data_IF_374669691877
#
_entry.id   IF_374669691877
#
_cell.length_a   1.000
_cell.length_b   1.000
_cell.length_c   1.000
_cell.angle_alpha   90.00
_cell.angle_beta   90.00
_cell.angle_gamma   90.00
#
_symmetry.space_group_name_H-M   'P 1'
#
loop_
_entity.id
_entity.type
_entity.pdbx_description
1 polymer ?
#
# COMPACT_ATOMS: atom_id res chain seq x y z
N UNK A 1 -132.20 1.49 2.14
CA UNK A 1 -130.88 2.35 1.10
C UNK A 1 -130.97 1.13 0.43
N UNK A 2 -130.02 0.54 -0.35
CA UNK A 2 -130.19 -0.57 -1.21
C UNK A 2 -128.95 -1.58 -0.78
N UNK A 3 -127.71 -0.92 -0.50
CA UNK A 3 -126.49 -1.33 -0.16
C UNK A 3 -125.95 -1.44 0.98
N UNK A 4 -126.49 -2.90 1.89
CA UNK A 4 -126.74 -2.95 3.34
C UNK A 4 -125.24 -3.65 3.96
N UNK A 5 -123.93 -3.12 3.16
CA UNK A 5 -122.48 -3.85 3.26
C UNK A 5 -121.54 -2.67 3.09
N UNK A 6 -120.45 -2.82 3.52
CA UNK A 6 -118.93 -2.12 3.56
C UNK A 6 -118.68 -2.24 2.07
N UNK A 7 -117.50 -1.37 1.72
CA UNK A 7 -116.91 -1.89 0.47
C UNK A 7 -116.17 -2.91 0.60
N UNK A 8 -115.81 -3.62 1.61
CA UNK A 8 -115.01 -5.19 1.26
C UNK A 8 -115.98 -6.13 2.00
N UNK A 9 -117.66 -5.82 1.57
CA UNK A 9 -118.58 -6.99 1.72
C UNK A 9 -118.80 -6.99 2.87
N UNK A 10 -118.51 -6.33 4.01
CA UNK A 10 -119.31 -6.76 5.43
C UNK A 10 -120.44 -6.38 5.27
N UNK A 11 -121.29 -6.86 6.03
CA UNK A 11 -122.51 -6.53 6.28
C UNK A 11 -123.14 -5.32 7.21
N UNK A 12 -123.32 -4.31 7.37
CA UNK A 12 -123.61 -3.10 8.27
C UNK A 12 -124.83 -3.85 9.04
N UNK A 13 -125.28 -3.11 10.14
CA UNK A 13 -126.44 -2.68 11.16
C UNK A 13 -127.11 -1.57 9.85
N UNK A 14 -128.76 -2.18 10.00
CA UNK A 14 -129.70 -1.50 9.17
C UNK A 14 -130.92 -1.09 9.95
N UNK A 15 -131.11 -0.19 10.56
CA UNK A 15 -132.37 0.55 11.39
C UNK A 15 -133.74 0.04 11.49
N UNK A 16 -133.86 -0.19 10.37
CA UNK A 16 -135.31 -1.49 10.11
C UNK A 16 -135.37 -2.77 10.76
N UNK A 17 -133.88 -3.22 11.31
CA UNK A 17 -134.02 -4.63 11.99
C UNK A 17 -134.47 -4.85 13.31
N UNK A 18 -134.83 -5.73 13.63
CA UNK A 18 -134.79 -5.91 15.28
C UNK A 18 -133.35 -6.01 16.05
N UNK A 19 -133.07 -5.71 17.11
CA UNK A 19 -132.19 -5.69 17.77
C UNK A 19 -131.26 -7.17 17.41
N UNK A 20 -131.86 -8.25 17.32
CA UNK A 20 -131.32 -9.60 16.95
C UNK A 20 -130.84 -9.97 15.65
N UNK A 21 -131.86 -9.24 15.07
CA UNK A 21 -131.18 -9.42 13.05
C UNK A 21 -129.65 -8.31 13.00
N UNK A 22 -130.07 -7.19 13.57
CA UNK A 22 -128.63 -6.52 13.69
C UNK A 22 -127.30 -7.01 14.42
N UNK A 23 -127.59 -7.77 15.47
CA UNK A 23 -126.95 -8.67 16.00
C UNK A 23 -125.90 -9.55 15.85
N UNK A 24 -126.78 -10.33 14.48
CA UNK A 24 -126.49 -11.73 13.38
C UNK A 24 -125.21 -11.09 12.35
N UNK A 25 -126.16 -9.90 12.31
CA UNK A 25 -124.56 -8.90 10.88
C UNK A 25 -123.71 -8.52 11.39
N UNK A 26 -123.36 -7.99 12.67
CA UNK A 26 -122.63 -7.67 13.40
C UNK A 26 -122.16 -9.05 13.78
N UNK A 27 -122.02 -9.83 14.10
CA UNK A 27 -121.35 -11.16 14.15
C UNK A 27 -120.73 -11.33 12.83
N UNK A 28 -121.69 -11.84 11.50
CA UNK A 28 -121.44 -12.02 10.56
C UNK A 28 -119.86 -11.31 9.90
N UNK A 29 -120.56 -9.64 10.11
CA UNK A 29 -119.26 -9.06 9.54
C UNK A 29 -117.58 -8.93 10.37
N UNK A 30 -117.97 -9.32 11.78
CA UNK A 30 -116.96 -9.43 12.60
C UNK A 30 -115.95 -10.63 12.30
N UNK A 31 -116.85 -12.04 11.92
CA UNK A 31 -116.24 -13.40 11.22
C UNK A 31 -115.54 -12.98 9.78
N UNK A 32 -116.03 -12.20 9.26
CA UNK A 32 -115.65 -11.83 7.90
C UNK A 32 -114.36 -10.96 7.88
N UNK A 33 -114.41 -10.24 9.18
CA UNK A 33 -113.05 -9.23 9.24
C UNK A 33 -112.44 -10.14 9.68
N UNK A 34 -112.07 -11.03 10.46
CA UNK A 34 -111.56 -12.05 10.91
C UNK A 34 -110.53 -13.19 9.69
N UNK A 35 -111.81 -13.29 8.89
CA UNK A 35 -110.78 -14.62 7.97
C UNK A 35 -110.48 -13.77 6.89
N UNK A 36 -111.01 -12.29 6.97
CA UNK A 36 -109.95 -10.94 6.24
C UNK A 36 -108.01 -11.02 6.65
N UNK A 37 -108.43 -10.76 8.35
CA UNK A 37 -107.56 -10.71 8.94
C UNK A 37 -106.42 -12.00 8.70
N UNK A 38 -106.91 -12.83 8.83
CA UNK A 38 -106.22 -14.44 9.10
C UNK A 38 -105.68 -14.48 7.32
N UNK A 39 -106.30 -13.96 6.26
CA UNK A 39 -105.58 -14.02 5.20
C UNK A 39 -104.37 -12.66 4.59
N UNK A 40 -104.70 -12.03 5.53
CA UNK A 40 -103.67 -10.95 5.22
C UNK A 40 -102.26 -11.53 6.14
N UNK A 41 -102.25 -12.63 6.73
CA UNK A 41 -100.87 -12.70 7.59
C UNK A 41 -99.54 -12.81 6.60
N UNK A 42 -98.89 -12.27 6.88
CA UNK A 42 -97.72 -11.87 5.89
C UNK A 42 -96.72 -13.25 6.28
N UNK A 43 -96.83 -13.82 5.13
CA UNK A 43 -96.37 -15.09 4.56
C UNK A 43 -94.21 -14.39 4.33
N UNK A 44 -93.71 -15.24 5.07
CA UNK A 44 -91.92 -14.95 4.89
C UNK A 44 -91.84 -14.80 3.41
N UNK A 45 -90.86 -13.86 2.76
CA UNK A 45 -90.80 -13.73 1.80
C UNK A 45 -89.46 -14.92 0.97
N UNK A 46 -89.24 -15.06 0.03
CA UNK A 46 -88.61 -16.19 -0.49
C UNK A 46 -87.65 -15.28 -2.05
N UNK A 47 -86.95 -16.35 -2.33
CA UNK A 47 -86.04 -15.64 -3.85
C UNK A 47 -87.16 -15.21 -5.18
N UNK A 48 -88.20 -16.00 -4.90
CA UNK A 48 -89.38 -15.89 -6.17
C UNK A 48 -90.50 -15.46 -5.68
N UNK A 49 -90.37 -15.12 -4.42
CA UNK A 49 -91.92 -14.59 -3.62
C UNK A 49 -91.62 -13.53 -2.89
N UNK A 50 -92.72 -12.63 -3.19
CA UNK A 50 -92.81 -11.03 -2.39
C UNK A 50 -93.51 -11.87 -0.68
N UNK A 51 -92.45 -11.22 0.10
CA UNK A 51 -93.38 -11.28 2.10
C UNK A 51 -92.86 -10.48 2.30
N UNK A 52 -92.95 -10.96 3.60
CA UNK A 52 -92.33 -10.16 5.29
C UNK A 52 -90.76 -10.51 4.97
N UNK A 53 -89.74 -9.47 5.57
CA UNK A 53 -88.70 -10.10 5.66
C UNK A 53 -87.95 -9.08 7.07
N UNK A 54 -87.73 -9.83 7.73
CA UNK A 54 -87.27 -9.53 9.27
C UNK A 54 -85.84 -8.91 8.88
N UNK A 55 -85.48 -7.95 9.95
CA UNK A 55 -83.57 -7.28 9.82
C UNK A 55 -82.92 -8.41 10.40
N UNK A 56 -81.81 -8.40 10.35
CA UNK A 56 -80.53 -9.71 10.32
C UNK A 56 -79.93 -9.37 12.08
N UNK A 57 -79.73 -9.93 12.43
CA UNK A 57 -79.29 -10.10 13.59
C UNK A 57 -77.54 -9.65 13.68
N UNK A 58 -76.88 -9.37 14.20
CA UNK A 58 -75.33 -9.35 14.43
C UNK A 58 -74.73 -10.77 14.22
N UNK A 59 -75.52 -11.64 14.76
CA UNK A 59 -74.66 -13.16 14.53
C UNK A 59 -74.75 -13.78 13.36
N UNK A 60 -76.00 -13.42 12.82
CA UNK A 60 -76.45 -14.02 11.27
C UNK A 60 -75.68 -13.18 10.57
N UNK A 61 -75.68 -11.48 10.36
CA UNK A 61 -74.81 -11.04 9.34
C UNK A 61 -73.54 -11.38 9.45
N UNK A 62 -72.97 -11.95 10.81
CA UNK A 62 -71.52 -11.69 10.75
C UNK A 62 -71.15 -13.40 10.19
N UNK A 63 -71.94 -14.49 10.26
CA UNK A 63 -71.78 -15.41 9.88
C UNK A 63 -72.31 -16.08 8.39
N UNK A 64 -73.08 -15.10 7.81
CA UNK A 64 -73.45 -14.98 6.31
C UNK A 64 -74.82 -16.26 6.27
N UNK A 65 -75.62 -16.97 7.37
CA UNK A 65 -75.91 -18.07 7.40
C UNK A 65 -77.28 -18.09 6.81
N UNK A 66 -78.42 -16.89 6.94
CA UNK A 66 -79.37 -16.72 7.03
C UNK A 66 -79.69 -15.97 5.60
N UNK A 67 -81.16 -16.83 4.82
CA UNK A 67 -82.07 -16.31 3.51
C UNK A 67 -82.91 -15.34 3.50
N UNK A 68 -83.20 -15.69 5.05
CA UNK A 68 -84.37 -14.79 5.21
C UNK A 68 -84.78 -13.83 5.87
N UNK A 69 -83.36 -12.85 6.00
CA UNK A 69 -83.02 -11.53 6.63
C UNK A 69 -82.29 -10.36 5.93
N UNK A 70 -82.37 -9.71 6.27
CA UNK A 70 -82.05 -8.13 5.45
C UNK A 70 -81.31 -7.44 6.22
N UNK A 71 -79.98 -7.27 5.60
CA UNK A 71 -79.02 -6.78 6.75
C UNK A 71 -79.29 -5.20 6.65
N UNK A 72 -79.30 -4.56 7.29
CA UNK A 72 -79.32 -2.84 7.61
C UNK A 72 -77.57 -2.46 7.27
N UNK A 73 -77.70 -1.38 6.73
CA UNK A 73 -76.13 -0.35 6.20
C UNK A 73 -75.18 -0.43 7.23
N UNK A 74 -75.53 -0.64 8.36
CA UNK A 74 -74.91 -0.41 9.80
C UNK A 74 -73.76 -2.09 9.69
N UNK A 75 -75.04 -3.06 9.59
CA UNK A 75 -74.76 -4.44 9.82
C UNK A 75 -73.57 -4.80 8.41
N UNK A 76 -73.84 -3.90 7.02
CA UNK A 76 -72.27 -4.29 5.98
C UNK A 76 -71.68 -3.51 6.60
N UNK A 77 -71.12 -2.44 7.02
CA UNK A 77 -70.27 -1.75 7.51
C UNK A 77 -69.41 -2.35 8.72
N UNK A 78 -69.98 -3.02 9.54
CA UNK A 78 -69.62 -3.85 10.59
C UNK A 78 -68.91 -4.95 10.13
N UNK A 79 -69.65 -5.59 9.43
CA UNK A 79 -68.93 -6.90 8.26
C UNK A 79 -67.27 -6.46 7.80
N UNK A 80 -67.51 -5.26 7.02
CA UNK A 80 -66.39 -4.90 6.38
C UNK A 80 -65.52 -4.46 7.19
N UNK A 81 -65.84 -4.00 8.16
CA UNK A 81 -65.00 -3.54 9.14
C UNK A 81 -63.99 -4.40 10.21
N UNK A 82 -64.90 -5.65 10.53
CA UNK A 82 -64.11 -6.56 10.83
C UNK A 82 -63.52 -7.39 9.90
N UNK A 83 -63.76 -7.60 8.98
CA UNK A 83 -62.78 -8.36 8.02
C UNK A 83 -61.89 -7.78 7.37
N UNK A 84 -61.53 -6.13 7.33
CA UNK A 84 -60.27 -5.60 7.06
C UNK A 84 -59.43 -5.77 8.50
N UNK A 85 -60.11 -5.62 9.29
CA UNK A 85 -59.08 -5.88 10.96
C UNK A 85 -58.41 -7.05 10.33
N UNK A 86 -59.00 -7.69 10.26
CA UNK A 86 -58.05 -9.43 10.51
C UNK A 86 -57.31 -9.61 9.29
N UNK A 87 -57.56 -8.50 8.23
CA UNK A 87 -56.69 -8.91 6.86
C UNK A 87 -55.42 -7.82 7.58
N UNK A 88 -55.63 -6.81 8.21
CA UNK A 88 -55.04 -6.47 8.74
C UNK A 88 -53.63 -7.09 9.44
N UNK A 89 -54.55 -7.43 10.65
CA UNK A 89 -54.26 -8.51 11.59
C UNK A 89 -52.74 -9.12 11.07
N UNK A 90 -53.01 -9.82 10.26
CA UNK A 90 -52.62 -10.84 9.43
C UNK A 90 -51.10 -10.43 8.16
N UNK A 91 -51.86 -9.59 7.73
CA UNK A 91 -50.28 -8.97 7.12
C UNK A 91 -49.76 -8.15 8.20
N UNK A 92 -49.45 -7.08 8.72
CA UNK A 92 -49.09 -6.89 9.88
C UNK A 92 -48.22 -7.29 10.48
N UNK A 93 -49.32 -8.31 11.12
CA UNK A 93 -48.55 -9.13 12.31
C UNK A 93 -47.47 -10.58 12.21
N UNK A 94 -48.47 -11.27 11.13
CA UNK A 94 -47.39 -12.28 10.59
C UNK A 94 -46.34 -12.38 9.70
N UNK A 95 -46.83 -11.75 8.59
CA UNK A 95 -45.79 -11.39 7.57
C UNK A 95 -44.56 -9.88 7.83
N UNK A 96 -44.61 -8.91 8.43
CA UNK A 96 -44.44 -8.15 8.88
C UNK A 96 -43.57 -8.96 9.94
N UNK A 97 -43.82 -9.59 10.98
CA UNK A 97 -42.69 -10.43 11.80
C UNK A 97 -42.07 -11.16 11.46
N UNK A 98 -42.22 -12.18 10.08
CA UNK A 98 -41.55 -12.90 9.49
C UNK A 98 -40.64 -12.37 8.75
N UNK A 99 -41.09 -11.05 7.85
CA UNK A 99 -40.16 -10.36 7.13
C UNK A 99 -39.12 -9.10 7.38
N UNK A 100 -39.47 -9.05 8.96
CA UNK A 100 -38.44 -8.06 10.03
C UNK A 100 -37.36 -9.43 10.76
N UNK A 101 -38.03 -10.61 11.10
CA UNK A 101 -37.30 -11.75 11.11
C UNK A 101 -36.04 -11.95 9.94
N UNK A 102 -36.42 -12.44 8.64
CA UNK A 102 -35.68 -12.31 7.62
C UNK A 102 -34.64 -11.60 6.91
N UNK A 103 -35.25 -10.41 7.70
CA UNK A 103 -34.17 -9.42 7.85
C UNK A 103 -33.18 -9.02 8.82
N UNK A 104 -33.55 -9.36 9.70
CA UNK A 104 -32.54 -10.12 10.97
C UNK A 104 -31.23 -11.01 10.75
N UNK A 105 -31.96 -11.81 10.46
CA UNK A 105 -31.63 -13.02 9.88
C UNK A 105 -30.57 -12.56 8.25
N UNK A 106 -30.92 -11.91 7.36
CA UNK A 106 -30.12 -11.10 6.60
C UNK A 106 -29.36 -10.60 6.98
N UNK A 107 -29.50 -9.84 8.27
CA UNK A 107 -28.65 -8.87 8.59
C UNK A 107 -27.72 -9.25 9.91
N UNK A 108 -28.09 -10.37 10.57
CA UNK A 108 -27.83 -10.57 12.31
C UNK A 108 -28.24 -12.49 12.54
N UNK A 109 -28.44 -13.01 11.47
CA UNK A 109 -28.83 -14.12 12.07
C UNK A 109 -27.80 -15.37 12.35
N UNK A 110 -26.72 -14.82 12.40
CA UNK A 110 -25.23 -15.41 12.91
C UNK A 110 -24.34 -14.51 13.67
N UNK A 111 -24.76 -14.35 15.04
CA UNK A 111 -23.29 -14.15 15.44
C UNK A 111 -22.44 -15.40 15.47
N UNK A 112 -21.28 -15.64 14.27
CA UNK A 112 -20.25 -14.67 14.29
C UNK A 112 -19.86 -14.27 12.67
N UNK A 113 -21.16 -15.05 11.71
CA UNK A 113 -20.35 -14.69 10.46
C UNK A 113 -20.47 -13.04 9.80
N UNK A 114 -21.24 -12.40 10.24
CA UNK A 114 -21.18 -11.18 10.09
C UNK A 114 -19.97 -10.21 10.54
N UNK A 115 -19.96 -10.78 11.50
CA UNK A 115 -18.48 -10.49 12.13
C UNK A 115 -17.31 -10.56 11.57
N UNK A 116 -16.92 -11.72 10.84
CA UNK A 116 -16.09 -12.39 9.98
C UNK A 116 -15.83 -11.68 8.83
N UNK A 117 -17.14 -11.27 7.91
CA UNK A 117 -16.86 -10.54 6.98
C UNK A 117 -16.60 -9.39 6.83
N UNK A 118 -17.08 -8.82 8.32
CA UNK A 118 -16.98 -6.93 8.33
C UNK A 118 -15.28 -7.18 8.57
N UNK A 119 -14.74 -7.95 9.68
CA UNK A 119 -13.83 -8.34 9.99
C UNK A 119 -12.24 -8.19 9.27
N UNK A 120 -13.18 -9.87 7.83
CA UNK A 120 -12.03 -9.32 6.75
C UNK A 120 -12.03 -8.46 5.84
N UNK A 121 -12.88 -7.58 5.68
CA UNK A 121 -13.57 -6.52 5.46
C UNK A 121 -12.36 -5.99 5.33
N UNK A 122 -11.97 -5.47 6.81
CA UNK A 122 -10.92 -4.49 8.05
C UNK A 122 -9.78 -4.91 7.59
N UNK A 123 -9.56 -6.68 7.42
CA UNK A 123 -8.21 -7.11 7.50
C UNK A 123 -7.57 -6.91 6.31
N UNK A 124 -8.47 -7.00 5.11
CA UNK A 124 -8.06 -6.95 3.98
C UNK A 124 -7.75 -5.17 3.13
N UNK A 125 -8.58 -4.79 4.02
CA UNK A 125 -8.25 -2.57 4.01
C UNK A 125 -6.89 -2.36 5.00
N UNK A 126 -6.69 -3.45 5.97
CA UNK A 126 -5.59 -3.26 7.25
C UNK A 126 -4.19 -3.43 5.94
N UNK A 127 -3.74 -2.50 5.51
CA UNK A 127 -2.42 -3.29 4.20
C UNK A 127 -1.28 -2.67 5.86
N UNK A 128 -1.23 -2.19 6.88
CA UNK A 128 -0.16 -1.88 7.91
C UNK A 128 0.93 -2.70 7.96
N UNK A 129 0.29 -4.08 8.16
CA UNK A 129 1.57 -5.34 8.30
C UNK A 129 2.70 -5.45 6.89
N UNK A 130 1.71 -5.34 5.84
CA UNK A 130 2.01 -5.56 4.33
C UNK A 130 2.66 -4.70 3.87
N UNK A 131 2.63 -3.02 4.37
CA UNK A 131 3.43 -1.76 4.11
C UNK A 131 4.67 -1.91 4.80
N UNK A 132 4.51 -2.32 6.27
CA UNK A 132 6.01 -2.13 6.81
C UNK A 132 6.93 -3.17 6.34
N UNK A 133 6.58 -4.18 5.86
CA UNK A 133 7.08 -5.80 5.03
C UNK A 133 7.57 -4.97 3.87
N UNK A 134 6.69 -4.38 2.83
CA UNK A 134 7.41 -4.08 1.84
C UNK A 134 8.64 -2.48 2.29
N UNK A 135 8.06 -1.76 2.59
CA UNK A 135 9.16 -0.92 3.73
C UNK A 135 10.28 -1.59 3.81
N UNK A 136 10.34 -2.66 4.23
CA UNK A 136 11.91 -3.24 4.71
C UNK A 136 12.67 -3.65 3.61
N UNK A 137 11.64 -3.59 2.56
CA UNK A 137 12.31 -5.13 1.39
C UNK A 137 12.68 -3.77 0.58
N UNK A 138 11.98 -2.75 0.78
CA UNK A 138 12.36 -1.70 -0.50
C UNK A 138 14.07 -1.07 0.75
N UNK A 139 14.04 -1.28 1.52
CA UNK A 139 15.28 -0.84 2.06
C UNK A 139 16.45 -1.50 2.28
N UNK A 140 16.31 -3.00 1.76
CA UNK A 140 17.25 -3.99 1.61
C UNK A 140 18.40 -3.54 0.10
N UNK A 141 19.84 -3.58 0.72
CA UNK A 141 20.40 -3.48 -0.75
C UNK A 141 19.94 -4.70 -1.85
N UNK A 142 19.92 -4.02 -2.97
CA UNK A 142 19.58 -5.36 -4.21
C UNK A 142 20.85 -4.99 -5.19
N UNK A 143 20.50 -6.52 -5.89
CA UNK A 143 22.38 -6.59 -6.23
C UNK A 143 21.68 -6.63 -8.10
N UNK A 144 20.59 -6.21 -8.29
CA UNK A 144 19.94 -6.53 -9.65
C UNK A 144 19.96 -5.34 -10.61
N UNK A 145 20.18 -4.42 -9.93
CA UNK A 145 19.81 -2.79 -10.39
C UNK A 145 20.77 -2.28 -10.05
N UNK A 146 21.40 -0.94 -10.39
CA UNK A 146 22.74 0.04 -10.36
C UNK A 146 21.46 1.37 -9.93
N UNK A 147 20.26 1.39 -10.20
CA UNK A 147 19.55 2.62 -9.24
C UNK A 147 18.41 1.97 -8.32
N UNK A 148 18.72 2.06 -6.76
CA UNK A 148 18.49 1.67 -5.74
C UNK A 148 17.34 2.48 -5.28
N UNK A 149 17.04 3.68 -5.54
CA UNK A 149 16.79 4.49 -5.15
C UNK A 149 16.43 4.79 -3.72
N UNK A 150 17.83 4.60 -2.85
CA UNK A 150 18.32 4.89 -1.10
C UNK A 150 18.88 5.69 -1.29
N UNK A 151 18.60 6.59 -0.29
CA UNK A 151 19.36 7.91 -0.18
C UNK A 151 20.22 7.64 0.12
N UNK A 152 21.33 9.14 0.56
CA UNK A 152 22.47 8.81 0.78
C UNK A 152 22.46 8.26 2.39
N UNK A 153 22.07 8.35 2.97
CA UNK A 153 22.18 7.56 4.48
C UNK A 153 21.89 6.22 4.76
N UNK A 154 20.71 5.74 3.60
CA UNK A 154 20.80 4.38 3.31
C UNK A 154 21.85 3.66 2.80
N UNK A 155 22.80 4.47 1.80
CA UNK A 155 23.78 4.12 1.10
C UNK A 155 24.85 3.81 2.06
N UNK A 156 25.24 4.92 2.94
CA UNK A 156 25.78 4.93 4.03
C UNK A 156 25.90 3.62 5.10
N UNK A 157 24.46 3.16 5.34
CA UNK A 157 24.08 1.89 6.18
C UNK A 157 24.55 0.64 5.50
N UNK A 158 23.93 0.63 4.63
CA UNK A 158 24.81 -0.39 3.50
C UNK A 158 26.40 -0.47 3.37
N UNK A 159 26.92 0.02 2.95
CA UNK A 159 28.26 0.13 2.87
C UNK A 159 29.14 -0.76 4.30
N UNK A 160 28.45 0.18 5.81
CA UNK A 160 28.83 -0.06 7.29
C UNK A 160 28.58 -1.64 6.97
N UNK A 161 27.08 -2.06 6.82
CA UNK A 161 26.70 -3.25 7.54
C UNK A 161 27.39 -4.55 6.21
N UNK A 162 28.04 -4.04 4.91
CA UNK A 162 28.49 -4.85 4.23
C UNK A 162 30.58 -5.02 4.61
N UNK A 163 30.65 -4.27 5.52
CA UNK A 163 31.52 -3.60 5.97
C UNK A 163 32.80 -3.25 4.48
N UNK A 164 32.04 -2.63 4.18
CA UNK A 164 33.09 -1.97 2.93
C UNK A 164 33.55 -0.76 3.35
N UNK A 165 33.13 -0.16 4.37
CA UNK A 165 33.81 1.41 4.98
C UNK A 165 33.70 2.39 3.66
N UNK A 166 34.57 2.89 3.58
CA UNK A 166 35.02 4.13 2.59
C UNK A 166 35.22 3.80 1.17
N UNK A 167 36.01 2.67 1.62
CA UNK A 167 36.46 1.60 0.35
C UNK A 167 35.30 1.40 -0.92
N UNK A 168 34.10 1.42 -0.91
CA UNK A 168 33.31 0.88 -1.63
C UNK A 168 33.05 2.44 -2.12
N UNK A 169 33.26 3.98 -1.54
CA UNK A 169 33.18 5.55 -2.50
C UNK A 169 34.70 5.59 -3.30
N UNK A 170 35.82 4.75 -2.74
CA UNK A 170 36.79 5.40 -2.92
C UNK A 170 37.39 5.13 -4.52
N UNK A 171 37.93 6.82 -4.88
CA UNK A 171 38.93 6.61 -6.13
C UNK A 171 39.78 5.81 -6.15
N UNK A 172 40.63 4.82 -7.43
CA UNK A 172 41.37 4.48 -7.46
C UNK A 172 42.65 5.78 -7.38
N UNK A 173 43.88 5.33 -6.41
CA UNK A 173 44.80 6.71 -6.08
C UNK A 173 45.41 6.92 -7.75
N UNK A 174 45.89 7.70 -8.41
CA UNK A 174 46.35 8.04 -8.97
C UNK A 174 48.03 7.83 -9.17
N UNK A 175 48.78 7.69 -9.92
CA UNK A 175 50.36 7.02 -10.22
C UNK A 175 50.75 8.27 -9.23
N UNK A 176 50.80 9.53 -9.53
CA UNK A 176 51.46 10.98 -8.94
C UNK A 176 51.52 10.46 -7.35
N UNK A 177 50.07 10.36 -7.18
CA UNK A 177 49.39 10.69 -5.48
C UNK A 177 50.39 9.88 -4.81
N UNK A 178 50.29 7.79 -5.29
CA UNK A 178 51.72 6.54 -4.95
C UNK A 178 52.60 7.13 -4.83
N UNK A 179 53.58 7.55 -6.14
CA UNK A 179 54.89 8.23 -5.97
C UNK A 179 55.37 9.12 -4.63
N UNK A 180 53.86 10.49 -3.71
CA UNK A 180 53.97 11.32 -3.42
C UNK A 180 53.72 10.85 -2.51
N UNK A 181 52.81 9.67 -1.60
CA UNK A 181 52.44 9.04 -0.45
C UNK A 181 51.15 10.07 -0.36
N UNK A 182 50.80 10.98 -1.20
CA UNK A 182 49.69 11.61 -0.53
C UNK A 182 47.94 10.97 -0.93
N UNK A 183 48.28 10.02 -1.62
CA UNK A 183 47.15 9.14 -2.15
C UNK A 183 46.31 8.19 -0.87
N UNK A 184 44.86 8.88 -0.49
CA UNK A 184 43.94 8.17 0.17
C UNK A 184 42.73 7.26 -0.33
N UNK A 185 43.18 6.72 -1.53
CA UNK A 185 42.17 5.80 -2.71
C UNK A 185 42.96 4.52 -2.30
N UNK A 186 41.93 3.25 -3.51
CA UNK A 186 42.16 2.54 -3.19
C UNK A 186 43.81 2.16 -4.83
N UNK A 187 44.63 1.35 -3.82
CA UNK A 187 45.77 0.89 -4.59
C UNK A 187 45.71 -0.35 -5.44
N UNK A 188 46.01 0.16 -6.38
CA UNK A 188 45.62 -1.31 -7.27
C UNK A 188 46.90 -1.88 -7.86
N UNK A 189 47.43 -2.89 -8.14
CA UNK A 189 48.22 -3.58 -8.49
C UNK A 189 49.02 -3.05 -9.96
N UNK A 190 48.60 -2.50 -10.58
CA UNK A 190 48.77 -2.15 -12.32
C UNK A 190 49.66 -0.37 -11.55
N UNK A 191 48.72 0.38 -10.81
CA UNK A 191 49.43 1.48 -10.28
C UNK A 191 50.81 1.38 -9.19
N UNK A 192 50.71 0.45 -8.75
CA UNK A 192 51.96 -0.44 -7.89
C UNK A 192 53.01 -0.83 -8.69
N UNK A 193 52.80 -1.56 -9.75
CA UNK A 193 53.66 -1.80 -10.74
C UNK A 193 54.20 -0.34 -11.76
N UNK A 194 53.40 0.53 -12.17
CA UNK A 194 53.98 1.35 -12.36
C UNK A 194 54.52 2.42 -11.88
N UNK A 195 54.72 2.77 -10.76
CA UNK A 195 55.50 3.25 -9.22
C UNK A 195 56.73 2.70 -9.78
N UNK A 196 56.99 1.92 -9.88
CA UNK A 196 58.72 0.72 -10.08
C UNK A 196 59.26 1.43 -10.88
N UNK A 197 58.59 1.74 -11.77
CA UNK A 197 59.46 2.11 -13.19
C UNK A 197 60.10 3.56 -12.99
N UNK A 198 61.62 3.76 -13.47
CA UNK A 198 62.58 4.56 -13.30
C UNK A 198 61.56 5.98 -14.25
N UNK A 199 61.73 7.26 -13.27
CA UNK A 199 61.03 8.30 -13.55
C UNK A 199 62.35 9.27 -14.37
N UNK A 200 62.20 9.64 -15.59
CA UNK A 200 63.00 10.63 -16.25
C UNK A 200 63.19 11.66 -15.68
N UNK A 201 64.47 12.28 -15.25
CA UNK A 201 64.50 13.59 -14.48
C UNK A 201 64.82 14.55 -15.97
N UNK A 202 65.47 13.90 -16.73
CA UNK A 202 65.43 14.66 -18.33
C UNK A 202 66.90 14.99 -18.01
N UNK A 203 67.26 15.90 -18.88
CA UNK A 203 68.69 16.72 -18.93
C UNK A 203 69.10 16.83 -17.72
N UNK A 204 70.45 16.66 -17.30
CA UNK A 204 71.32 17.32 -15.93
C UNK A 204 71.32 18.52 -16.07
N UNK A 205 71.88 19.27 -16.95
CA UNK A 205 72.72 20.74 -17.35
C UNK A 205 73.85 20.35 -16.92
N UNK A 206 74.45 21.66 -16.22
CA UNK A 206 75.78 21.73 -15.41
C UNK A 206 75.26 21.89 -14.34
N UNK A 207 76.27 21.61 -13.17
CA UNK A 207 75.85 22.13 -11.79
C UNK A 207 75.24 21.25 -10.91
N UNK A 208 74.29 21.71 -10.39
CA UNK A 208 73.58 20.20 -9.45
C UNK A 208 72.43 19.54 -9.83
N UNK A 209 72.41 18.70 -9.95
CA UNK A 209 70.91 17.39 -10.14
C UNK A 209 70.07 17.61 -8.60
N UNK A 210 69.32 17.98 -8.83
CA UNK A 210 68.51 18.20 -7.18
C UNK A 210 67.05 17.33 -7.68
N UNK A 211 67.23 15.90 -7.33
CA UNK A 211 66.17 15.46 -7.26
C UNK A 211 65.23 15.31 -6.11
N UNK A 212 64.44 15.66 -6.41
CA UNK A 212 63.23 15.64 -5.33
C UNK A 212 62.42 14.19 -4.96
N UNK A 213 62.91 13.37 -3.80
CA UNK A 213 62.31 11.93 -3.70
C UNK A 213 61.20 12.26 -3.17
N UNK A 214 60.30 12.97 -3.06
CA UNK A 214 58.90 13.41 -2.62
C UNK A 214 58.13 12.76 -4.21
N UNK A 215 58.80 12.73 -5.40
CA UNK A 215 57.92 12.55 -6.35
C UNK A 215 58.15 10.83 -7.49
N UNK A 216 58.81 10.29 -6.09
CA UNK A 216 59.45 8.77 -6.58
C UNK A 216 60.91 8.49 -6.04
N UNK A 217 61.54 7.15 -6.27
CA UNK A 217 62.13 6.88 -5.69
C UNK A 217 63.22 5.90 -6.78
N UNK A 218 63.02 6.25 -7.87
CA UNK A 218 63.55 6.07 -9.09
C UNK A 218 63.29 6.44 -10.54
N UNK A 219 64.75 6.78 -10.49
CA UNK A 219 65.53 7.93 -11.68
C UNK A 219 66.05 7.71 -12.65
N UNK A 220 66.19 8.10 -13.67
CA UNK A 220 67.01 8.21 -14.97
C UNK A 220 66.91 9.68 -15.38
N UNK A 221 68.72 10.47 -15.28
CA UNK A 221 69.03 11.35 -15.73
C UNK A 221 70.49 11.41 -16.53
N UNK A 222 70.08 11.83 -17.77
CA UNK A 222 70.80 12.11 -19.48
C UNK A 222 72.02 13.41 -18.65
N UNK A 223 73.24 12.90 -18.80
CA UNK A 223 74.18 13.61 -17.90
C UNK A 223 74.58 14.53 -19.37
N UNK A 224 74.34 16.12 -19.42
CA UNK A 224 74.53 17.35 -20.67
C UNK A 224 75.61 17.95 -20.40
N UNK A 225 76.34 17.80 -19.10
CA UNK A 225 77.01 18.57 -18.36
C UNK A 225 78.07 17.77 -16.57
N UNK A 226 78.83 18.69 -16.39
CA UNK A 226 79.46 18.03 -15.30
C UNK A 226 78.47 18.21 -13.83
N UNK A 227 78.40 17.31 -13.12
CA UNK A 227 77.05 17.28 -12.08
C UNK A 227 77.34 17.02 -10.84
N UNK A 228 76.72 17.50 -9.58
CA UNK A 228 76.67 17.21 -8.34
C UNK A 228 75.32 16.73 -8.12
N UNK A 229 75.28 15.70 -7.25
CA UNK A 229 73.79 14.86 -7.10
C UNK A 229 73.10 15.25 -5.76
N UNK A 230 72.22 16.16 -5.68
CA UNK A 230 71.58 16.53 -4.40
C UNK A 230 70.29 15.69 -4.38
N UNK A 231 69.81 15.03 -3.49
CA UNK A 231 68.65 13.99 -3.32
C UNK A 231 67.93 14.80 -2.12
N UNK A 232 66.66 15.63 -2.36
CA UNK A 232 65.90 16.60 -1.30
C UNK A 232 64.79 16.09 -0.67
N UNK A 233 64.36 16.44 0.12
CA UNK A 233 62.84 15.61 0.71
C UNK A 233 62.93 14.38 1.54
N UNK A 234 63.79 13.58 1.74
CA UNK A 234 63.97 12.31 1.71
C UNK A 234 63.09 12.17 2.89
N UNK A 235 62.62 10.73 2.98
CA UNK A 235 61.56 10.20 3.95
C UNK A 235 62.99 9.17 4.75
N UNK A 236 62.71 9.11 6.22
CA UNK A 236 63.57 8.06 6.82
C UNK A 236 63.30 6.53 6.05
N UNK A 237 64.20 6.11 6.06
CA UNK A 237 64.45 4.64 5.16
C UNK A 237 64.11 4.51 3.67
N UNK A 238 64.04 6.04 3.21
CA UNK A 238 63.52 5.33 2.05
C UNK A 238 64.67 5.22 0.88
N UNK A 239 65.04 4.47 -0.18
CA UNK A 239 65.73 4.09 -1.00
C UNK A 239 65.52 4.87 -2.42
N UNK A 240 66.43 5.13 -2.67
CA UNK A 240 66.80 6.23 -4.09
C UNK A 240 67.52 5.50 -4.72
N UNK A 241 67.01 5.12 -6.34
CA UNK A 241 67.93 4.91 -7.37
C UNK A 241 67.98 5.25 -8.21
N UNK A 242 69.02 5.56 -8.83
CA UNK A 242 69.68 6.78 -9.58
C UNK A 242 70.56 5.94 -11.00
N UNK A 243 69.94 5.76 -12.05
CA UNK A 243 70.48 5.74 -13.15
C UNK A 243 71.22 7.07 -14.18
N UNK A 244 72.48 7.26 -13.95
CA UNK A 244 72.99 8.41 -15.02
C UNK A 244 73.78 7.99 -16.16
N UNK A 245 73.17 8.22 -17.28
CA UNK A 245 73.15 8.12 -18.60
C UNK A 245 74.20 9.04 -19.50
N UNK A 246 75.73 9.03 -20.25
CA UNK A 246 75.92 9.76 -20.70
C UNK A 246 75.75 10.29 -21.61
N UNK A 247 75.48 11.75 -22.37
CA UNK A 247 74.60 11.94 -23.42
C UNK A 247 75.76 11.37 -25.02
N UNK A 248 75.40 11.97 -25.60
CA UNK A 248 75.88 11.92 -27.36
C UNK A 248 77.81 12.21 -27.28
N UNK A 249 77.79 12.75 -25.96
CA UNK A 249 79.50 13.43 -26.36
C UNK A 249 80.26 12.61 -25.13
N UNK A 250 79.49 12.29 -24.02
CA UNK A 250 80.65 11.76 -22.85
C UNK A 250 81.33 12.19 -22.46
N UNK A 251 82.10 12.04 -21.95
CA UNK A 251 83.07 12.28 -20.74
C UNK A 251 82.58 13.19 -19.66
N UNK A 252 81.50 13.02 -19.55
CA UNK A 252 80.48 13.78 -18.24
C UNK A 252 80.54 13.11 -16.62
N UNK A 253 80.97 13.87 -15.61
CA UNK A 253 81.19 13.79 -14.34
C UNK A 253 79.97 14.05 -13.41
N UNK A 254 79.70 12.62 -12.25
CA UNK A 254 78.63 12.87 -11.06
C UNK A 254 79.03 13.31 -10.29
N UNK A 255 79.37 14.06 -9.49
CA UNK A 255 79.78 14.07 -8.45
C UNK A 255 78.67 14.36 -6.87
N UNK A 256 79.27 13.81 -5.70
CA UNK A 256 78.65 13.79 -4.69
C UNK A 256 78.70 14.73 -3.51
N UNK A 257 77.39 15.39 -3.41
CA UNK A 257 77.17 16.17 -1.90
C UNK A 257 77.84 15.63 -0.86
N UNK A 258 78.25 16.33 0.47
CA UNK A 258 78.50 15.97 1.49
C UNK A 258 77.37 14.61 2.64
N UNK A 259 76.13 14.87 1.77
CA UNK A 259 75.42 13.77 2.26
C UNK A 259 74.89 12.68 1.74
N UNK A 260 76.12 11.98 1.32
CA UNK A 260 76.40 10.86 0.72
C UNK A 260 77.81 10.32 1.49
N UNK A 261 77.52 9.04 1.53
CA UNK A 261 78.73 8.06 2.43
C UNK A 261 78.85 6.63 1.57
N UNK A 262 79.62 6.45 1.20
CA UNK A 262 79.99 5.63 0.09
C UNK A 262 80.90 4.41 1.03
N UNK A 263 81.00 3.00 0.67
CA UNK A 263 81.69 2.59 1.53
C UNK A 263 83.45 2.73 1.31
N UNK A 264 84.26 2.84 2.73
CA UNK A 264 85.99 2.90 2.85
C UNK A 264 85.91 4.55 2.10
N UNK A 265 84.72 5.23 2.05
CA UNK A 265 84.82 6.63 1.89
C UNK A 265 84.89 6.96 0.07
N UNK A 266 84.69 5.45 -0.93
CA UNK A 266 85.21 5.61 -2.20
C UNK A 266 83.70 5.93 -3.31
N UNK A 267 84.17 6.97 -3.43
CA UNK A 267 82.95 7.20 -4.77
C UNK A 267 83.27 6.83 -5.89
N UNK A 268 81.77 5.74 -6.55
CA UNK A 268 81.97 5.03 -8.03
C UNK A 268 82.38 5.49 -9.09
N UNK A 269 82.71 4.89 -9.44
CA UNK A 269 83.77 5.84 -11.09
C UNK A 269 82.69 5.70 -12.04
N UNK A 270 82.73 6.60 -13.11
CA UNK A 270 81.86 7.06 -13.92
C UNK A 270 81.91 6.27 -15.46
N UNK A 271 81.72 5.93 -16.24
CA UNK A 271 81.71 5.48 -17.16
C UNK A 271 81.47 6.57 -18.20
N UNK A 272 82.48 6.89 -19.19
CA UNK A 272 82.63 8.25 -19.88
C UNK A 272 82.65 8.12 -21.27
N UNK A 273 82.26 7.15 -22.02
CA UNK A 273 81.66 6.85 -23.31
C UNK A 273 80.22 7.27 -23.44
N UNK A 274 80.24 7.96 -24.36
CA UNK A 274 79.28 8.79 -24.78
C UNK A 274 77.84 7.94 -25.21
N UNK A 275 76.65 7.97 -24.70
CA UNK A 275 75.61 7.60 -25.03
C UNK A 275 75.07 6.02 -24.10
N UNK A 276 76.03 5.71 -23.21
CA UNK A 276 76.21 4.90 -22.19
C UNK A 276 75.56 4.91 -20.43
N UNK A 277 75.39 3.86 -19.98
CA UNK A 277 74.60 4.17 -18.69
C UNK A 277 76.39 4.43 -17.76
N UNK A 278 76.29 5.52 -17.55
CA UNK A 278 77.60 6.57 -16.90
C UNK A 278 77.66 5.61 -15.54
N UNK A 279 76.46 5.27 -14.56
CA UNK A 279 76.67 4.84 -13.40
C UNK A 279 75.23 4.67 -12.71
N UNK A 280 75.29 3.59 -11.92
CA UNK A 280 73.95 3.13 -10.90
C UNK A 280 74.24 3.06 -9.47
N UNK A 281 73.18 4.06 -9.13
CA UNK A 281 73.51 4.23 -7.55
C UNK A 281 72.40 3.95 -6.98
N UNK A 282 72.37 3.03 -5.61
CA UNK A 282 71.09 2.99 -4.72
C UNK A 282 71.69 3.61 -3.70
N UNK A 283 70.93 3.94 -2.79
CA UNK A 283 70.94 5.25 -1.45
C UNK A 283 69.86 4.88 -0.27
N UNK A 284 69.95 5.17 0.46
CA UNK A 284 69.20 4.39 1.64
C UNK A 284 69.38 5.96 2.37
N UNK A 285 68.36 6.52 2.94
CA UNK A 285 68.32 8.01 3.87
C UNK A 285 68.53 7.35 4.88
N UNK A 286 69.02 7.55 6.10
CA UNK A 286 68.68 7.38 7.43
C UNK A 286 69.10 9.56 8.09
N UNK A 287 67.69 9.49 8.50
CA UNK A 287 67.05 10.80 9.39
C UNK A 287 67.94 10.98 10.32
N UNK A 288 68.20 9.89 11.21
CA UNK A 288 69.11 10.45 12.35
C UNK A 288 70.71 10.64 12.03
N UNK A 289 71.70 9.87 10.88
CA UNK A 289 72.43 10.20 10.44
C UNK A 289 72.64 11.60 9.73
N UNK A 290 71.34 12.13 9.04
CA UNK A 290 71.32 13.30 7.89
C UNK A 290 72.06 12.78 6.38
N UNK A 291 72.23 11.88 6.67
CA UNK A 291 72.82 10.98 4.84
C UNK A 291 72.34 9.95 4.21
N UNK A 292 72.80 10.18 3.25
CA UNK A 292 72.31 9.14 2.03
C UNK A 292 73.47 7.41 2.41
N UNK A 293 73.35 6.74 3.00
CA UNK A 293 74.08 5.34 2.66
C UNK A 293 73.86 4.93 1.25
N UNK A 294 74.67 4.89 0.80
CA UNK A 294 75.30 4.58 -1.03
C UNK A 294 75.94 3.70 -1.40
N UNK A 295 75.64 3.00 -2.61
CA UNK A 295 76.55 2.13 -3.41
C UNK A 295 76.23 2.31 -4.73
N UNK A 296 77.08 2.45 -5.98
CA UNK A 296 77.00 2.81 -6.82
C UNK A 296 78.32 1.61 -7.88
N UNK A 297 77.93 1.54 -8.33
CA UNK A 297 78.68 1.18 -9.88
C UNK A 297 78.94 1.70 -11.26
N UNK A 298 80.39 1.75 -11.99
CA UNK A 298 80.46 1.64 -13.56
C UNK A 298 80.31 0.79 -13.92
N UNK A 299 79.32 1.42 -15.16
CA UNK A 299 78.66 0.31 -15.96
C UNK A 299 79.21 0.11 -17.11
N UNK A 300 78.54 0.67 -18.13
CA UNK A 300 79.33 0.85 -19.77
C UNK A 300 78.28 1.56 -21.00
#
# INVERSE_FOLDING_TARGET
MPNDSTTRGYPLPHPDNVARDDAQRIRDAITAISEDLEGMGIEPASETEIGGVRLATAAEATAGATQAAVPVVKRVMDMITSATSALHTTIVGQYGAAITTAISDLKGGVEPAYDTLVEIAAKLTDMTQINAILDSLAKRLRIDTAAQGLDATAQANGRANLGLGNIAIANGVVLADLRAGTGQGVLTTDIMWQATVFKNYGNSGNGTVQIDCTQGSRWTVTLTGNVVVSLNNPRDGQVVDVLFIQDATGSRTVGWNSNFRFPDNIVPSVYAGAGGIAVVVSAEYHAGVGAWIAAGWKVW
#
